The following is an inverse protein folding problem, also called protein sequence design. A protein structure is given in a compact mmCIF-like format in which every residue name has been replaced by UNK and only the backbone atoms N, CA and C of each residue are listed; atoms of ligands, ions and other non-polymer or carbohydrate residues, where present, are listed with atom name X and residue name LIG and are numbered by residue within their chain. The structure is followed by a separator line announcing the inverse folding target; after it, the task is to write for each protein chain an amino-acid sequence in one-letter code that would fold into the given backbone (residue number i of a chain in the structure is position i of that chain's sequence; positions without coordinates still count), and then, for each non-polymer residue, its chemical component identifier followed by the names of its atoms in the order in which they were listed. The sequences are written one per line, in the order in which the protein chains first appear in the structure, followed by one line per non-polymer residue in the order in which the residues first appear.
data_IF_700340527133
#
_entry.id   IF_700340527133
#
_cell.length_a   1.000
_cell.length_b   1.000
_cell.length_c   1.000
_cell.angle_alpha   90.00
_cell.angle_beta   90.00
_cell.angle_gamma   90.00
#
_symmetry.space_group_name_H-M   'P 1'
#
loop_
_entity.id
_entity.type
_entity.pdbx_description
1 polymer ?
#
# COMPACT_ATOMS: atom_id res chain seq x y z
N UNK A 1 -21.51 -0.68 34.62
CA UNK A 1 -21.91 -0.32 33.34
C UNK A 1 -20.46 0.16 32.14
N UNK A 2 -20.40 -1.36 31.92
CA UNK A 2 -18.83 -1.57 31.33
C UNK A 2 -18.77 -1.00 29.87
N UNK A 3 -17.96 0.31 29.87
CA UNK A 3 -17.66 0.91 28.86
C UNK A 3 -17.43 0.12 27.29
N UNK A 4 -17.79 -0.50 26.79
CA UNK A 4 -17.49 -1.29 25.50
C UNK A 4 -16.62 -0.02 24.75
N UNK A 5 -15.34 0.05 24.75
CA UNK A 5 -14.62 0.67 23.94
C UNK A 5 -14.33 0.28 22.49
N UNK A 6 -15.27 1.15 21.78
CA UNK A 6 -15.95 0.89 20.68
C UNK A 6 -14.96 1.98 19.70
N UNK A 7 -14.72 1.68 18.17
CA UNK A 7 -14.03 2.46 17.36
C UNK A 7 -14.93 2.91 16.39
N UNK A 8 -14.92 4.07 16.13
CA UNK A 8 -16.30 4.94 15.15
C UNK A 8 -15.01 5.68 14.15
N UNK A 9 -15.49 5.64 12.99
CA UNK A 9 -15.07 6.03 11.47
C UNK A 9 -15.21 7.51 11.83
N UNK A 10 -14.75 8.70 11.81
CA UNK A 10 -14.42 9.80 11.61
C UNK A 10 -14.30 10.57 9.98
N UNK A 11 -15.55 11.31 9.60
CA UNK A 11 -15.56 11.24 8.25
C UNK A 11 -15.00 13.00 8.17
N UNK A 12 -14.52 13.13 7.51
CA UNK A 12 -13.91 14.48 7.12
C UNK A 12 -14.24 15.66 6.72
N UNK A 13 -14.58 16.55 6.68
CA UNK A 13 -15.33 17.71 6.44
C UNK A 13 -15.28 18.10 5.04
N UNK A 14 -16.47 17.20 4.07
CA UNK A 14 -16.64 17.13 2.97
C UNK A 14 -17.87 18.09 2.15
N UNK A 15 -17.78 19.33 3.12
CA UNK A 15 -18.70 20.26 2.73
C UNK A 15 -18.61 21.41 2.06
N UNK A 16 -17.02 21.40 1.43
CA UNK A 16 -15.84 22.29 0.46
C UNK A 16 -15.72 21.84 -0.58
N UNK A 17 -15.62 22.34 -2.36
CA UNK A 17 -15.04 21.87 -3.09
C UNK A 17 -13.66 21.55 -2.85
N UNK A 18 -13.38 20.46 -2.95
CA UNK A 18 -11.88 20.01 -3.15
C UNK A 18 -10.93 20.56 -4.02
N UNK A 19 -9.92 21.36 -3.77
CA UNK A 19 -8.79 21.98 -5.01
C UNK A 19 -7.32 21.13 -4.95
N UNK A 20 -7.53 20.34 -6.01
CA UNK A 20 -6.58 19.73 -6.80
C UNK A 20 -5.81 20.44 -7.64
N UNK A 21 -4.46 19.98 -7.03
CA UNK A 21 -3.17 20.51 -8.32
C UNK A 21 -2.93 18.57 -9.16
N UNK A 22 -3.40 18.95 -10.31
CA UNK A 22 -2.95 17.76 -11.44
C UNK A 22 -1.79 18.05 -12.17
N UNK A 23 -1.03 16.48 -12.28
CA UNK A 23 0.45 16.57 -13.17
C UNK A 23 0.05 15.66 -14.10
N UNK A 24 0.34 15.55 -15.19
CA UNK A 24 0.14 14.64 -16.21
C UNK A 24 2.10 14.09 -16.46
N UNK A 25 2.24 13.05 -16.35
CA UNK A 25 4.01 12.50 -16.68
C UNK A 25 3.42 11.56 -17.77
N UNK A 26 4.73 11.96 -19.07
CA UNK A 26 4.79 10.78 -19.84
C UNK A 26 6.15 10.01 -19.45
N UNK A 27 5.48 8.57 -18.85
CA UNK A 27 6.37 8.06 -18.77
C UNK A 27 6.82 6.58 -20.07
N UNK A 28 6.62 7.10 -21.16
CA UNK A 28 6.69 5.98 -22.11
C UNK A 28 5.94 4.91 -22.81
N UNK A 29 5.19 5.01 -21.67
CA UNK A 29 4.30 3.72 -21.88
C UNK A 29 3.60 3.59 -23.36
N UNK A 30 3.47 2.64 -24.02
CA UNK A 30 2.86 2.21 -25.48
C UNK A 30 1.22 1.79 -24.83
N UNK A 31 0.69 2.82 -25.61
CA UNK A 31 -1.17 2.30 -25.32
C UNK A 31 -1.24 0.15 -25.86
N UNK A 32 -1.21 0.30 -26.78
CA UNK A 32 -1.65 -0.68 -27.53
C UNK A 32 -0.94 -2.06 -26.36
N UNK A 33 -0.11 -2.15 -25.78
CA UNK A 33 0.45 -3.35 -25.21
C UNK A 33 -0.49 -2.91 -23.36
N UNK A 34 -0.35 -1.95 -23.48
CA UNK A 34 -1.12 -1.69 -21.64
C UNK A 34 -2.57 -1.65 -21.42
N UNK A 35 -3.66 -2.00 -22.22
CA UNK A 35 -4.72 -1.57 -22.52
C UNK A 35 -5.07 -2.80 -21.62
N UNK A 36 -4.55 -4.37 -21.03
CA UNK A 36 -5.35 -5.50 -20.57
C UNK A 36 -4.93 -5.51 -19.22
N UNK A 37 -4.04 -4.58 -18.44
CA UNK A 37 -3.37 -4.82 -17.47
C UNK A 37 -4.61 -4.42 -16.05
N UNK A 38 -5.17 -5.11 -15.99
CA UNK A 38 -6.01 -4.93 -14.61
C UNK A 38 -4.93 -4.87 -13.19
N UNK A 39 -4.89 -3.99 -12.65
CA UNK A 39 -4.44 -3.59 -11.39
C UNK A 39 -5.05 -2.90 -10.26
N UNK A 40 -5.40 -3.87 -9.71
CA UNK A 40 -6.68 -3.26 -7.91
C UNK A 40 -5.90 -2.13 -7.80
N UNK A 41 -6.79 -1.12 -7.77
CA UNK A 41 -6.90 0.04 -6.81
C UNK A 41 -6.47 -0.05 -5.16
N UNK A 42 -5.59 0.63 -4.88
CA UNK A 42 -5.01 0.51 -3.55
C UNK A 42 -5.13 1.84 -2.59
N UNK A 43 -5.25 2.25 -1.56
CA UNK A 43 -5.12 2.79 -0.40
C UNK A 43 -3.93 3.12 0.34
N UNK A 44 -3.81 4.21 1.03
CA UNK A 44 -2.85 3.95 2.94
C UNK A 44 -2.67 4.95 2.98
N UNK A 45 -2.04 5.68 4.49
CA UNK A 45 -1.65 6.46 5.30
C UNK A 45 -0.50 6.71 5.71
N UNK A 46 0.32 7.44 6.33
CA UNK A 46 1.54 7.62 6.59
C UNK A 46 0.86 9.16 7.53
N UNK A 47 1.46 8.70 8.63
CA UNK A 47 1.31 9.69 9.84
C UNK A 47 2.93 10.30 10.05
N UNK A 48 2.95 11.45 10.01
CA UNK A 48 4.26 11.94 10.55
C UNK A 48 4.81 11.61 11.67
N UNK A 49 6.13 11.34 12.13
CA UNK A 49 6.72 11.31 13.70
C UNK A 49 6.72 11.91 14.32
N UNK A 50 7.22 13.53 13.41
CA UNK A 50 7.66 14.90 14.16
C UNK A 50 6.04 16.02 14.78
N UNK A 51 4.94 14.90 13.44
CA UNK A 51 3.63 15.75 13.55
C UNK A 51 2.33 14.95 13.41
N UNK A 52 2.59 14.15 14.65
CA UNK A 52 1.47 13.00 14.71
C UNK A 52 -0.19 13.49 14.43
N UNK A 53 -0.22 14.87 14.86
CA UNK A 53 -1.58 15.21 13.89
C UNK A 53 -1.96 15.44 12.66
N UNK A 54 -0.90 15.89 12.18
CA UNK A 54 -0.94 15.76 10.30
C UNK A 54 -0.44 14.33 9.74
N UNK A 55 -1.09 13.77 8.95
CA UNK A 55 -1.24 12.43 8.25
C UNK A 55 -1.35 13.15 6.55
N UNK A 56 -0.92 12.03 5.58
CA UNK A 56 -1.03 12.10 4.09
C UNK A 56 -1.92 10.81 3.95
N UNK A 57 -3.02 10.97 3.57
CA UNK A 57 -3.49 9.32 2.65
C UNK A 57 -3.28 9.39 0.82
N UNK A 58 -3.02 8.28 0.31
CA UNK A 58 -2.81 8.36 -0.50
C UNK A 58 -3.82 7.30 -1.38
N UNK A 59 -4.16 7.36 -2.66
CA UNK A 59 -5.01 6.38 -3.03
C UNK A 59 -4.58 6.13 -4.73
N UNK A 60 -4.62 5.04 -5.03
CA UNK A 60 -4.22 4.61 -6.86
C UNK A 60 -5.46 4.40 -7.34
N UNK A 61 -5.69 4.92 -8.30
CA UNK A 61 -6.99 4.59 -9.24
C UNK A 61 -6.14 4.36 -10.94
N UNK A 62 -5.86 3.17 -11.15
CA UNK A 62 -5.24 2.68 -12.14
C UNK A 62 -3.87 3.83 -12.76
N UNK A 63 -4.37 4.65 -13.68
CA UNK A 63 -2.63 5.37 -13.75
C UNK A 63 -2.80 6.79 -12.93
N UNK A 64 -3.58 7.06 -11.69
CA UNK A 64 -3.68 7.98 -11.10
C UNK A 64 -3.49 7.61 -10.08
N UNK A 65 -2.20 8.78 -9.10
CA UNK A 65 -2.20 8.44 -7.56
C UNK A 65 -2.47 10.31 -7.20
N UNK A 66 -3.29 9.82 -5.97
CA UNK A 66 -4.12 10.84 -5.89
C UNK A 66 -3.45 10.91 -3.63
N UNK A 67 -2.90 12.07 -3.43
CA UNK A 67 -2.18 12.44 -2.29
C UNK A 67 -3.27 13.93 -1.53
N UNK A 68 -3.30 13.36 -0.55
CA UNK A 68 -4.04 14.41 0.34
C UNK A 68 -3.58 14.37 1.74
N UNK A 69 -2.67 15.35 1.74
CA UNK A 69 -2.80 15.67 3.64
C UNK A 69 -3.57 16.35 4.33
N UNK A 70 -3.69 15.87 5.66
CA UNK A 70 -4.82 16.21 6.73
C UNK A 70 -4.21 16.60 8.02
N UNK A 71 -4.95 17.56 8.67
CA UNK A 71 -4.74 17.55 10.18
C UNK A 71 -5.95 17.50 11.01
N UNK A 72 -5.70 16.95 12.17
CA UNK A 72 -6.71 16.96 12.71
C UNK A 72 -6.71 18.67 13.85
N UNK A 73 -5.46 19.28 14.07
CA UNK A 73 -5.96 20.85 14.62
C UNK A 73 -5.75 22.01 13.80
N UNK A 74 -5.28 21.68 12.82
CA UNK A 74 -5.25 23.30 11.55
C UNK A 74 -5.85 22.74 10.47
N UNK A 75 -6.54 23.71 9.58
CA UNK A 75 -6.47 23.72 8.20
C UNK A 75 -5.95 23.95 7.47
N UNK A 76 -5.53 22.99 6.55
CA UNK A 76 -4.47 23.20 5.30
C UNK A 76 -4.94 23.28 3.97
N UNK A 77 -3.71 24.60 3.45
CA UNK A 77 -3.99 24.92 2.66
C UNK A 77 -3.03 23.89 1.44
N UNK A 78 -3.61 23.76 0.30
CA UNK A 78 -3.41 23.00 -0.70
C UNK A 78 -2.76 22.09 -0.34
N UNK A 79 -3.62 20.82 -0.22
CA UNK A 79 -3.54 19.87 0.15
C UNK A 79 -3.50 18.66 0.03
N UNK A 80 -4.40 19.04 -1.06
CA UNK A 80 -4.62 17.81 -2.81
C UNK A 80 -3.88 17.80 -3.70
N UNK A 81 -3.05 16.36 -4.04
CA UNK A 81 -2.03 16.55 -5.25
C UNK A 81 -2.75 15.19 -6.01
N UNK A 82 -2.66 15.33 -7.21
CA UNK A 82 -3.23 14.17 -8.54
C UNK A 82 -1.85 14.02 -9.23
N UNK A 83 -0.63 12.98 -9.51
CA UNK A 83 -0.41 12.72 -10.43
C UNK A 83 -1.38 11.52 -11.68
N UNK A 84 -0.92 12.22 -12.88
CA UNK A 84 -1.42 10.89 -13.82
C UNK A 84 0.11 10.60 -14.43
N UNK A 85 0.02 9.21 -14.66
CA UNK A 85 1.30 8.49 -15.25
C UNK A 85 0.62 8.14 -16.80
N UNK A 86 0.95 9.07 -17.45
CA UNK A 86 -0.21 8.13 -19.00
C UNK A 86 0.40 7.15 -19.40
N UNK A 87 -1.12 6.33 -19.86
CA UNK A 87 -1.07 5.12 -20.14
C UNK A 87 -0.11 3.94 -19.48
N UNK A 88 0.25 4.07 -18.45
CA UNK A 88 0.94 3.22 -17.73
C UNK A 88 -0.09 2.40 -16.04
N UNK A 89 -0.62 1.94 -15.92
CA UNK A 89 -1.28 1.45 -14.63
C UNK A 89 -0.08 1.55 -13.55
N UNK A 90 -0.48 2.33 -12.21
CA UNK A 90 0.42 2.27 -11.38
C UNK A 90 0.21 0.45 -10.17
N UNK A 91 1.54 0.03 -10.01
CA UNK A 91 1.62 -1.17 -9.25
C UNK A 91 1.61 -1.00 -7.94
N UNK A 92 1.00 -1.96 -7.07
CA UNK A 92 1.35 -1.86 -5.28
C UNK A 92 2.49 -1.51 -5.49
N UNK A 93 2.54 -1.12 -4.21
CA UNK A 93 3.64 -1.15 -3.39
C UNK A 93 3.93 0.32 -3.52
N UNK A 94 3.51 1.53 -3.70
CA UNK A 94 3.64 2.83 -3.04
C UNK A 94 4.00 2.91 -1.89
N UNK A 95 4.73 3.74 -1.50
CA UNK A 95 5.45 3.65 0.19
C UNK A 95 5.62 5.27 0.78
N UNK A 96 5.45 6.17 1.60
CA UNK A 96 5.77 7.44 2.14
C UNK A 96 6.78 6.87 2.76
N UNK A 97 8.04 7.91 2.91
CA UNK A 97 8.92 7.95 3.98
C UNK A 97 9.19 9.37 4.51
N UNK A 98 9.55 9.59 5.69
CA UNK A 98 10.18 10.64 6.13
C UNK A 98 11.30 10.47 6.65
N UNK A 99 11.81 12.05 6.12
CA UNK A 99 13.55 12.72 6.08
C UNK A 99 13.78 13.48 6.82
N UNK A 100 14.76 13.89 7.55
CA UNK A 100 14.88 15.26 7.99
C UNK A 100 14.47 16.22 7.26
N UNK A 101 14.36 16.37 5.93
CA UNK A 101 14.50 17.80 5.23
C UNK A 101 13.02 17.30 4.28
N UNK A 102 12.54 16.12 3.99
CA UNK A 102 11.73 15.66 2.97
C UNK A 102 10.94 14.50 3.92
N UNK A 103 9.73 14.70 2.70
CA UNK A 103 9.04 13.56 2.29
C UNK A 103 8.58 12.69 0.99
N UNK A 104 8.86 11.50 1.10
CA UNK A 104 9.23 10.85 0.21
C UNK A 104 8.14 10.36 -0.38
N UNK A 105 7.46 9.91 -1.58
CA UNK A 105 6.65 9.23 -2.06
C UNK A 105 7.38 8.38 -3.02
N UNK A 106 7.88 7.37 -3.16
CA UNK A 106 8.08 6.11 -4.03
C UNK A 106 7.07 5.35 -4.65
N UNK A 107 7.05 5.43 -6.07
CA UNK A 107 5.28 4.56 -6.97
C UNK A 107 6.56 3.89 -8.24
N UNK A 108 5.88 2.83 -8.12
CA UNK A 108 6.45 2.23 -9.54
C UNK A 108 5.09 2.10 -10.34
N UNK A 109 4.58 2.17 -11.58
CA UNK A 109 3.93 1.69 -12.83
C UNK A 109 4.63 0.59 -13.51
N UNK A 110 3.82 0.33 -14.47
CA UNK A 110 4.22 -1.01 -15.23
C UNK A 110 5.46 -0.71 -16.10
N UNK A 111 5.87 0.89 -16.58
CA UNK A 111 6.85 1.11 -17.34
C UNK A 111 7.76 2.07 -16.88
N UNK A 112 7.33 2.85 -15.23
CA UNK A 112 8.25 3.08 -15.00
C UNK A 112 8.82 3.47 -13.46
N UNK A 113 9.41 3.78 -12.29
CA UNK A 113 9.60 4.16 -11.09
C UNK A 113 9.99 5.65 -10.94
N UNK A 114 9.44 5.85 -9.59
CA UNK A 114 9.51 7.34 -9.93
C UNK A 114 9.37 7.72 -8.05
N UNK A 115 10.20 8.62 -7.78
CA UNK A 115 10.70 9.13 -6.19
C UNK A 115 10.00 10.66 -6.15
N UNK A 116 8.92 10.92 -5.55
CA UNK A 116 8.29 12.46 -5.47
C UNK A 116 9.07 12.72 -4.12
N UNK A 117 9.13 14.15 -4.54
CA UNK A 117 10.31 14.28 -3.00
C UNK A 117 9.13 15.43 -2.76
N UNK A 118 9.02 15.97 -1.27
CA UNK A 118 8.27 17.26 -0.55
C UNK A 118 9.10 17.65 0.16
N UNK A 119 8.71 19.02 0.77
CA UNK A 119 9.12 19.49 2.36
C UNK A 119 8.61 19.00 3.22
N UNK A 120 9.52 18.42 4.19
CA UNK A 120 8.86 18.26 5.48
C UNK A 120 8.22 19.48 6.25
N UNK A 121 7.81 18.87 7.10
CA UNK A 121 6.22 19.68 7.85
C UNK A 121 6.75 20.72 8.57
N UNK A 122 8.13 20.34 9.26
CA UNK A 122 8.85 21.24 10.10
C UNK A 122 10.05 22.50 9.34
N UNK A 123 9.70 22.19 8.09
CA UNK A 123 10.41 23.20 7.32
C UNK A 123 9.37 24.31 6.65
N UNK A 124 8.48 24.12 6.69
CA UNK A 124 7.30 25.13 6.38
C UNK A 124 6.33 26.13 7.48
N UNK A 125 6.55 25.34 8.87
CA UNK A 125 6.13 26.14 10.00
C UNK A 125 7.22 27.61 10.42
N UNK A 126 8.25 27.96 9.69
CA UNK A 126 8.95 28.51 9.87
C UNK A 126 9.06 29.67 9.00
N UNK A 127 8.37 29.93 8.26
CA UNK A 127 8.18 30.84 6.94
C UNK A 127 7.15 31.90 8.16
N UNK A 128 7.10 32.41 9.00
CA UNK A 128 6.10 33.90 9.36
C UNK A 128 4.72 33.63 9.89
N UNK A 129 4.37 33.38 11.04
CA UNK A 129 3.33 33.16 11.58
C UNK A 129 2.17 34.27 11.29
N UNK A 130 0.96 34.01 10.46
CA UNK A 130 0.11 35.34 10.02
C UNK A 130 -0.92 34.10 10.94
N UNK A 131 -1.22 34.79 12.64
CA UNK A 131 -2.29 33.86 13.30
C UNK A 131 -3.55 33.23 13.26
N UNK A 132 -4.23 33.38 11.69
CA UNK A 132 -5.63 33.42 10.54
C UNK A 132 -5.34 32.44 9.71
N UNK A 133 -4.48 32.50 8.98
CA UNK A 133 -4.15 32.14 7.51
C UNK A 133 -4.26 30.51 7.40
N UNK A 134 -4.49 29.68 6.65
CA UNK A 134 -4.31 28.22 6.04
C UNK A 134 -2.86 28.12 6.21
N UNK A 135 -2.34 27.29 7.03
CA UNK A 135 -1.09 27.01 6.76
C UNK A 135 -0.80 25.95 5.81
N UNK A 136 0.48 25.91 4.86
CA UNK A 136 0.67 25.14 3.56
C UNK A 136 0.87 23.76 4.41
N UNK A 137 0.70 23.27 3.01
CA UNK A 137 0.25 21.39 3.08
C UNK A 137 1.98 21.63 2.46
N UNK A 138 2.69 20.12 2.88
CA UNK A 138 4.03 19.42 2.54
C UNK A 138 3.92 19.61 0.92
N UNK A 139 2.55 19.50 0.48
CA UNK A 139 1.75 19.52 -1.14
C UNK A 139 1.94 21.32 -1.91
N UNK A 140 2.10 22.20 -1.18
CA UNK A 140 2.18 23.70 -1.57
C UNK A 140 2.93 23.94 -2.47
N UNK A 141 3.84 23.38 -2.56
CA UNK A 141 5.08 23.75 -3.26
C UNK A 141 5.10 22.66 -4.84
N UNK A 142 4.73 21.79 -4.33
CA UNK A 142 4.40 20.84 -5.86
C UNK A 142 4.54 21.44 -7.00
N UNK A 143 5.94 21.03 -8.26
CA UNK A 143 5.65 21.36 -9.34
C UNK A 143 5.98 20.40 -10.68
N UNK A 144 5.40 20.53 -11.72
CA UNK A 144 5.64 19.69 -12.64
C UNK A 144 7.02 19.73 -12.87
N UNK A 145 7.38 20.00 -12.94
CA UNK A 145 9.06 20.47 -13.35
C UNK A 145 9.74 19.97 -12.40
N UNK A 146 9.95 19.37 -10.73
CA UNK A 146 10.35 18.85 -9.98
C UNK A 146 9.41 17.26 -10.23
N UNK A 147 8.73 17.22 -10.77
CA UNK A 147 8.32 15.77 -10.67
C UNK A 147 8.72 14.90 -12.16
N UNK A 148 9.54 15.72 -13.17
CA UNK A 148 9.80 15.23 -14.71
C UNK A 148 11.44 15.29 -14.19
N UNK A 149 11.78 15.73 -12.87
CA UNK A 149 13.51 15.59 -13.18
C UNK A 149 14.16 14.47 -13.45
N UNK A 150 14.79 14.36 -13.85
CA UNK A 150 15.12 13.14 -15.31
C UNK A 150 16.32 12.53 -13.17
N UNK A 151 16.53 13.06 -12.47
CA UNK A 151 17.05 12.36 -11.64
C UNK A 151 16.31 11.93 -10.32
N UNK A 152 15.25 12.04 -10.82
CA UNK A 152 14.10 11.89 -9.66
C UNK A 152 13.03 10.07 -10.52
N UNK A 153 13.11 9.69 -11.51
CA UNK A 153 12.26 8.65 -11.66
C UNK A 153 13.44 7.78 -12.64
N UNK A 154 13.03 6.65 -12.78
CA UNK A 154 13.51 5.94 -14.35
C UNK A 154 12.35 5.25 -15.49
N UNK A 155 12.25 5.37 -16.45
CA UNK A 155 11.31 4.68 -17.33
C UNK A 155 12.32 3.14 -17.59
N UNK A 156 11.64 2.12 -17.68
CA UNK A 156 12.01 0.93 -18.20
C UNK A 156 11.88 1.09 -19.39
N UNK A 157 13.16 0.09 -19.99
CA UNK A 157 13.30 -0.28 -21.19
C UNK A 157 12.25 -1.48 -21.53
N UNK A 158 11.31 -1.49 -22.69
CA UNK A 158 10.45 -2.24 -22.66
C UNK A 158 11.04 -3.78 -22.56
N UNK A 159 10.79 -4.48 -21.91
CA UNK A 159 10.86 -5.80 -21.42
C UNK A 159 10.12 -6.59 -22.20
N UNK A 160 9.81 -7.58 -22.85
CA UNK A 160 8.25 -8.07 -23.43
C UNK A 160 7.71 -8.88 -22.17
N UNK A 161 8.10 -9.16 -21.27
CA UNK A 161 7.41 -8.92 -19.95
C UNK A 161 7.39 -8.30 -19.14
N UNK A 162 5.93 -7.74 -18.79
CA UNK A 162 5.45 -6.10 -18.30
C UNK A 162 5.42 -6.30 -16.36
N UNK A 163 6.08 -5.83 -15.74
CA UNK A 163 5.68 -6.29 -14.24
C UNK A 163 4.02 -5.89 -13.44
N UNK A 164 4.08 -6.94 -13.14
CA UNK A 164 2.64 -7.43 -12.28
C UNK A 164 2.18 -6.75 -11.07
N UNK A 165 3.29 -6.58 -10.58
CA UNK A 165 3.57 -6.06 -8.76
C UNK A 165 4.78 -5.44 -8.58
N UNK A 166 4.81 -4.78 -7.62
CA UNK A 166 5.83 -3.97 -7.24
C UNK A 166 6.07 -3.74 -5.69
N UNK A 167 7.36 -3.54 -5.03
CA UNK A 167 7.54 -3.15 -3.71
C UNK A 167 8.84 -2.00 -3.63
N UNK A 168 8.15 -1.03 -3.28
CA UNK A 168 9.49 -0.04 -2.69
C UNK A 168 9.80 0.12 -1.31
N UNK A 169 11.20 0.99 -1.00
CA UNK A 169 11.75 1.09 -0.02
C UNK A 169 12.50 2.23 -0.19
N UNK A 170 12.91 3.44 0.88
CA UNK A 170 14.27 4.37 0.90
C UNK A 170 15.56 3.22 1.87
N UNK A 171 16.60 3.22 1.45
CA UNK A 171 17.39 2.77 1.60
C UNK A 171 18.17 3.65 3.16
N UNK A 172 18.95 3.40 4.08
CA UNK A 172 19.73 4.36 4.84
C UNK A 172 20.20 5.58 4.20
N UNK A 173 20.77 5.69 3.26
CA UNK A 173 21.54 6.52 2.30
C UNK A 173 20.50 7.63 1.42
N UNK A 174 19.20 7.50 1.82
CA UNK A 174 18.25 8.37 1.12
C UNK A 174 18.21 7.80 -0.69
N UNK A 175 18.45 6.81 -0.87
CA UNK A 175 18.77 5.83 -2.30
C UNK A 175 16.96 5.35 -2.37
N UNK A 176 16.38 5.52 -3.37
CA UNK A 176 15.45 4.50 -3.73
C UNK A 176 15.20 3.41 -3.92
N UNK A 177 14.79 2.42 -3.75
CA UNK A 177 14.96 0.98 -4.11
C UNK A 177 13.73 0.39 -4.84
N UNK A 178 13.18 0.12 -5.74
CA UNK A 178 11.81 -0.33 -6.58
C UNK A 178 12.51 -2.24 -6.80
N UNK A 179 11.36 -3.02 -6.88
CA UNK A 179 11.60 -4.39 -7.03
C UNK A 179 10.40 -4.58 -7.74
N UNK A 180 10.09 -5.65 -8.92
CA UNK A 180 9.29 -5.23 -10.06
C UNK A 180 9.44 -6.61 -10.25
N UNK A 181 8.05 -7.33 -9.70
CA UNK A 181 7.97 -8.48 -10.63
C UNK A 181 7.13 -9.29 -11.44
N UNK A 182 8.03 -9.99 -12.40
CA UNK A 182 7.66 -10.02 -13.96
C UNK A 182 7.21 -11.42 -13.92
N UNK A 183 5.96 -11.45 -15.08
CA UNK A 183 5.87 -12.91 -15.29
C UNK A 183 6.33 -14.18 -15.28
N UNK A 184 7.66 -14.18 -15.90
CA UNK A 184 8.71 -15.26 -15.78
C UNK A 184 8.99 -15.54 -14.42
N UNK A 185 8.75 -15.49 -13.23
CA UNK A 185 9.30 -15.70 -12.04
C UNK A 185 10.92 -14.34 -11.91
N UNK A 186 11.00 -13.61 -12.81
CA UNK A 186 12.39 -12.72 -12.19
C UNK A 186 11.73 -11.76 -11.46
N UNK A 187 12.40 -10.48 -11.04
CA UNK A 187 12.35 -9.84 -10.13
C UNK A 187 13.38 -8.92 -10.51
N UNK A 188 12.77 -7.74 -11.28
CA UNK A 188 13.98 -6.89 -11.48
C UNK A 188 13.80 -6.01 -10.54
N UNK A 189 14.98 -5.57 -9.87
CA UNK A 189 15.84 -4.39 -8.70
C UNK A 189 16.24 -3.19 -9.44
N UNK A 190 15.16 -2.05 -8.79
CA UNK A 190 15.65 -0.82 -9.81
C UNK A 190 16.23 0.39 -8.26
N UNK A 191 17.60 0.24 -8.55
CA UNK A 191 18.26 1.49 -7.33
C UNK A 191 18.38 3.03 -8.04
N UNK A 192 17.67 3.60 -7.69
CA UNK A 192 18.10 4.95 -7.69
C UNK A 192 18.44 5.88 -6.95
N UNK A 193 19.58 6.58 -7.36
CA UNK A 193 20.09 7.30 -6.72
C UNK A 193 20.06 8.94 -6.22
N UNK A 194 19.71 9.65 -5.57
CA UNK A 194 19.28 10.65 -5.67
C UNK A 194 19.91 11.78 -5.70
N UNK A 195 21.33 12.03 -5.27
CA UNK A 195 22.20 13.07 -5.64
C UNK A 195 22.93 13.22 -6.80
N UNK A 196 23.19 11.56 -7.69
CA UNK A 196 23.74 11.12 -8.82
C UNK A 196 22.87 11.41 -9.87
N UNK A 197 21.70 10.83 -9.93
CA UNK A 197 20.77 10.76 -10.47
C UNK A 197 20.63 9.30 -11.34
N UNK A 198 22.29 8.31 -11.08
CA UNK A 198 22.27 7.06 -11.74
C UNK A 198 21.37 5.86 -10.68
N UNK A 199 21.09 5.30 -11.90
CA UNK A 199 20.34 3.93 -11.82
C UNK A 199 21.09 3.50 -12.04
N UNK A 200 20.65 2.22 -11.50
CA UNK A 200 21.34 0.66 -11.73
C UNK A 200 20.09 -0.28 -12.15
N UNK A 201 20.46 -1.24 -12.51
CA UNK A 201 19.13 -2.52 -12.63
C UNK A 201 19.95 -3.46 -12.40
N UNK A 202 18.88 -4.53 -11.92
CA UNK A 202 19.60 -6.18 -10.95
C UNK A 202 18.55 -6.77 -11.49
N UNK A 203 19.05 -8.11 -12.02
CA UNK A 203 18.05 -8.93 -11.98
C UNK A 203 18.71 -10.05 -10.43
N UNK A 204 17.22 -10.41 -10.07
CA UNK A 204 16.93 -11.48 -9.04
C UNK A 204 16.24 -12.66 -9.99
N UNK A 205 17.18 -14.00 -9.43
CA UNK A 205 16.57 -15.57 -10.09
C UNK A 205 16.58 -16.10 -8.57
N UNK A 206 15.19 -17.09 -8.48
CA UNK A 206 15.53 -17.82 -7.71
C UNK A 206 16.43 -19.24 -7.88
N UNK A 207 17.67 -19.32 -8.16
CA UNK A 207 18.91 -19.96 -8.74
C UNK A 207 18.54 -21.95 -8.10
N UNK A 208 17.06 -21.79 -8.67
CA UNK A 208 17.89 -23.84 -9.22
C UNK A 208 18.52 -24.12 -10.58
N UNK A 209 19.54 -24.16 -9.95
CA UNK A 209 20.73 -24.45 -10.99
C UNK A 209 20.72 -25.53 -11.97
N UNK A 210 19.80 -25.51 -12.95
CA UNK A 210 20.23 -26.28 -13.87
C UNK A 210 21.15 -25.68 -15.42
N UNK A 211 21.94 -25.49 -16.11
CA UNK A 211 22.49 -24.53 -16.64
C UNK A 211 21.71 -24.95 -18.18
N UNK A 212 21.25 -23.86 -19.10
CA UNK A 212 20.49 -23.49 -19.97
C UNK A 212 20.73 -24.35 -21.22
N UNK A 213 22.49 -25.00 -21.17
CA UNK A 213 22.95 -25.82 -22.29
C UNK A 213 21.94 -27.32 -22.42
N UNK A 214 21.22 -27.50 -21.67
CA UNK A 214 20.39 -29.04 -21.68
C UNK A 214 18.85 -28.90 -21.82
N UNK A 215 18.56 -27.69 -22.26
CA UNK A 215 16.69 -27.11 -22.30
C UNK A 215 16.20 -27.75 -23.29
N UNK A 216 16.96 -28.25 -24.44
CA UNK A 216 16.12 -28.91 -25.57
C UNK A 216 15.19 -30.03 -25.48
N UNK A 217 14.17 -30.33 -24.36
CA UNK A 217 13.53 -31.67 -24.07
C UNK A 217 12.69 -30.87 -23.31
N UNK A 218 13.21 -29.64 -21.68
CA UNK A 218 12.83 -30.32 -20.71
C UNK A 218 11.44 -28.75 -21.17
N UNK A 219 11.19 -27.58 -21.68
CA UNK A 219 10.60 -26.63 -21.40
C UNK A 219 9.32 -26.16 -21.39
N UNK A 220 8.38 -27.74 -21.45
CA UNK A 220 6.91 -28.20 -21.72
C UNK A 220 6.88 -28.24 -19.62
N UNK A 221 8.06 -28.64 -19.01
CA UNK A 221 7.84 -29.37 -17.48
C UNK A 221 7.98 -28.33 -17.02
N UNK A 222 9.35 -27.13 -17.06
CA UNK A 222 10.11 -26.36 -16.28
C UNK A 222 8.87 -25.09 -16.57
N UNK A 223 8.04 -25.03 -17.50
CA UNK A 223 7.34 -23.82 -18.07
C UNK A 223 6.26 -23.67 -16.77
N UNK A 224 5.72 -24.97 -16.06
CA UNK A 224 5.06 -24.69 -15.14
C UNK A 224 5.30 -24.50 -13.61
N UNK A 225 6.41 -24.58 -13.54
CA UNK A 225 7.69 -24.78 -12.18
C UNK A 225 7.69 -22.79 -12.48
N UNK A 226 8.16 -22.42 -13.30
CA UNK A 226 8.47 -21.05 -13.49
C UNK A 226 6.96 -20.13 -13.18
N UNK A 227 5.95 -20.39 -13.50
CA UNK A 227 4.94 -19.61 -13.41
C UNK A 227 4.22 -19.83 -12.21
N UNK A 228 4.39 -21.03 -11.29
CA UNK A 228 4.08 -21.22 -10.02
C UNK A 228 4.90 -20.53 -8.72
N UNK A 229 6.45 -19.93 -9.69
CA UNK A 229 7.26 -19.58 -8.73
C UNK A 229 7.18 -17.68 -8.51
N UNK A 230 6.09 -17.49 -9.67
CA UNK A 230 5.92 -15.83 -9.81
C UNK A 230 5.71 -15.41 -8.73
N UNK A 231 6.31 -13.86 -7.78
CA UNK A 231 6.10 -13.54 -7.19
C UNK A 231 4.78 -12.63 -7.31
N UNK A 232 3.62 -12.68 -6.28
CA UNK A 232 2.25 -12.13 -6.60
C UNK A 232 2.30 -10.64 -5.85
N UNK A 233 3.10 -11.02 -4.56
CA UNK A 233 3.17 -9.55 -3.76
C UNK A 233 4.28 -9.71 -2.66
N UNK A 234 4.83 -8.34 -2.21
CA UNK A 234 6.06 -8.24 -2.15
C UNK A 234 6.20 -6.74 -0.88
N UNK A 235 7.58 -7.24 -0.21
CA UNK A 235 7.59 -6.15 0.88
C UNK A 235 9.40 -6.07 0.78
N UNK A 236 9.69 -4.87 0.68
CA UNK A 236 11.41 -4.67 0.60
C UNK A 236 11.43 -4.36 2.50
N UNK A 237 12.75 -4.62 3.29
CA UNK A 237 13.06 -4.96 4.80
C UNK A 237 14.27 -4.18 4.71
N UNK A 238 15.05 -3.68 5.22
CA UNK A 238 16.25 -3.49 6.12
C UNK A 238 16.49 -4.47 6.87
N UNK A 239 17.33 -5.27 7.13
CA UNK A 239 17.34 -6.20 8.28
C UNK A 239 19.13 -6.00 8.48
N UNK A 240 19.36 -5.64 9.65
CA UNK A 240 20.98 -5.91 9.67
C UNK A 240 21.60 -4.49 9.16
N UNK A 241 20.96 -3.47 8.44
CA UNK A 241 21.42 -2.79 7.01
C UNK A 241 21.98 -3.47 6.29
N UNK A 242 21.31 -4.75 5.60
CA UNK A 242 20.90 -4.72 4.38
C UNK A 242 19.49 -4.57 3.61
N UNK A 243 19.03 -4.31 2.58
CA UNK A 243 17.78 -4.91 2.41
C UNK A 243 17.24 -6.19 1.51
N UNK A 244 16.13 -6.83 2.29
CA UNK A 244 16.07 -8.20 1.90
C UNK A 244 14.52 -8.13 1.24
N UNK A 245 14.51 -8.35 0.16
CA UNK A 245 12.83 -8.53 -0.17
C UNK A 245 12.21 -9.75 0.17
N UNK A 246 10.94 -10.06 0.85
CA UNK A 246 10.27 -10.97 1.19
C UNK A 246 9.30 -10.85 -0.15
N UNK A 247 8.72 -11.85 -1.03
CA UNK A 247 7.63 -12.13 -1.85
C UNK A 247 6.81 -13.39 -1.25
N UNK A 248 5.82 -13.17 -1.32
CA UNK A 248 4.82 -14.52 -1.59
C UNK A 248 4.37 -14.58 -3.09
N UNK A 249 4.53 -15.67 -3.76
CA UNK A 249 4.83 -16.22 -4.99
C UNK A 249 3.14 -16.83 -4.64
N UNK A 250 2.68 -17.57 -6.37
CA UNK A 250 1.30 -18.32 -6.61
C UNK A 250 1.43 -19.50 -5.96
N UNK A 251 2.64 -19.93 -5.81
CA UNK A 251 2.88 -21.49 -5.16
C UNK A 251 2.55 -21.08 -3.20
N UNK A 252 2.26 -20.32 -2.92
CA UNK A 252 1.65 -19.89 -1.90
C UNK A 252 2.90 -19.82 -0.73
N UNK A 253 4.27 -19.84 -1.56
CA UNK A 253 5.99 -19.86 -0.63
C UNK A 253 5.87 -18.48 -0.48
N UNK A 254 6.59 -18.22 0.97
CA UNK A 254 7.18 -17.64 0.78
C UNK A 254 8.89 -17.21 0.87
N UNK A 255 9.61 -16.11 -0.22
CA UNK A 255 10.75 -16.14 -0.41
C UNK A 255 11.57 -14.69 0.13
N UNK A 256 12.72 -15.44 -0.16
CA UNK A 256 13.56 -14.33 0.26
C UNK A 256 14.50 -14.10 -0.80
N UNK A 257 15.09 -13.02 -0.85
CA UNK A 257 16.45 -12.20 -1.90
C UNK A 257 16.68 -10.91 -0.41
N UNK A 258 18.22 -11.34 -0.89
CA UNK A 258 19.00 -10.45 -0.55
C UNK A 258 19.16 -9.15 -1.82
N UNK A 259 19.26 -8.39 -1.42
CA UNK A 259 19.12 -7.27 -2.41
C UNK A 259 20.25 -6.04 -3.15
N UNK A 260 20.76 -6.31 -2.11
CA UNK A 260 22.48 -6.04 -2.23
C UNK A 260 23.56 -7.28 -2.97
N UNK A 261 23.33 -7.76 -2.41
CA UNK A 261 24.37 -9.45 -3.01
C UNK A 261 23.36 -9.55 -4.49
N UNK A 262 22.35 -9.28 -4.84
CA UNK A 262 20.99 -9.93 -5.65
C UNK A 262 21.08 -11.51 -5.58
N UNK A 263 20.79 -11.97 -4.84
CA UNK A 263 21.14 -13.84 -4.83
C UNK A 263 20.06 -13.79 -4.11
N UNK A 264 19.10 -15.18 -3.92
CA UNK A 264 18.12 -15.96 -3.53
C UNK A 264 18.53 -16.21 -1.88
N UNK A 265 18.00 -16.14 -0.96
CA UNK A 265 18.17 -16.83 0.44
C UNK A 265 17.27 -18.28 0.92
N UNK A 266 16.06 -17.87 1.17
CA UNK A 266 15.47 -19.19 1.17
C UNK A 266 14.20 -18.95 1.05
N UNK A 267 13.59 -20.09 0.76
CA UNK A 267 11.88 -20.33 0.58
C UNK A 267 11.62 -21.05 1.51
N UNK A 268 10.41 -20.75 2.41
CA UNK A 268 9.69 -20.53 3.69
C UNK A 268 8.47 -21.25 3.20
N UNK A 269 7.62 -22.54 3.68
CA UNK A 269 6.48 -22.99 3.37
C UNK A 269 5.20 -22.14 4.28
N UNK A 270 4.91 -20.84 4.70
CA UNK A 270 4.10 -20.23 5.37
C UNK A 270 2.89 -20.77 5.85
N UNK A 271 2.55 -21.91 4.73
CA UNK A 271 0.86 -22.61 4.58
C UNK A 271 0.18 -23.84 5.29
N UNK A 272 2.34 -24.70 6.11
CA UNK A 272 2.50 -25.89 6.72
C UNK A 272 1.41 -26.60 6.14
N UNK A 273 1.73 -27.10 4.44
CA UNK A 273 1.27 -27.28 3.31
C UNK A 273 -0.14 -27.83 3.15
N UNK A 274 -1.04 -26.14 3.49
CA UNK A 274 -1.51 -25.66 2.92
C UNK A 274 -1.73 -24.72 1.45
N UNK A 275 -0.66 -24.83 1.30
CA UNK A 275 -0.13 -24.61 -0.57
C UNK A 275 -0.78 -25.48 -1.84
N UNK A 276 -1.28 -26.90 -1.28
CA UNK A 276 -2.06 -27.67 -2.70
C UNK A 276 -3.18 -27.39 -2.71
N UNK A 277 -4.56 -26.47 -1.72
CA UNK A 277 -5.46 -26.24 -2.04
C UNK A 277 -5.51 -25.08 -3.40
N UNK A 278 -6.61 -25.34 -4.08
CA UNK A 278 -6.75 -24.76 -5.30
C UNK A 278 -6.73 -23.33 -5.00
N UNK A 279 -6.10 -22.46 -5.51
CA UNK A 279 -5.74 -20.64 -5.51
C UNK A 279 -7.42 -20.44 -5.71
N UNK A 280 -8.14 -19.32 -4.57
CA UNK A 280 -9.00 -18.84 -4.39
C UNK A 280 -9.17 -17.91 -5.69
N UNK A 281 -9.98 -16.82 -5.51
CA UNK A 281 -10.73 -15.61 -6.45
C UNK A 281 -9.69 -14.45 -6.32
N UNK A 282 -9.14 -14.34 -5.06
CA UNK A 282 -7.89 -13.56 -4.59
C UNK A 282 -6.40 -13.94 -4.43
N UNK A 283 -5.53 -13.04 -5.20
CA UNK A 283 -4.58 -13.44 -4.91
C UNK A 283 -3.85 -13.73 -3.66
N UNK A 284 -2.21 -14.19 -2.92
CA UNK A 284 -1.81 -14.36 -2.30
C UNK A 284 -0.85 -12.53 -2.11
N UNK A 285 -1.00 -12.77 -0.67
CA UNK A 285 -0.58 -11.18 -0.38
C UNK A 285 0.12 -10.76 0.53
N UNK A 286 1.12 -10.09 1.20
CA UNK A 286 2.16 -9.77 2.16
C UNK A 286 2.18 -8.40 2.13
N UNK A 287 2.09 -7.95 3.84
CA UNK A 287 2.38 -6.94 4.64
C UNK A 287 2.97 -7.14 5.62
N UNK A 288 4.20 -6.09 6.38
CA UNK A 288 5.08 -6.04 6.89
C UNK A 288 4.81 -5.20 7.92
N UNK A 289 4.80 -4.91 9.35
CA UNK A 289 5.34 -4.10 10.01
C UNK A 289 6.50 -4.07 11.33
N UNK A 290 6.79 -3.34 12.00
CA UNK A 290 8.12 -3.23 12.85
C UNK A 290 7.49 -3.40 14.01
N UNK A 291 8.02 -3.74 15.26
CA UNK A 291 7.95 -4.38 16.22
C UNK A 291 8.67 -2.58 17.14
N UNK A 292 8.47 -2.86 18.73
CA UNK A 292 9.32 -1.37 19.35
C UNK A 292 10.43 -1.57 19.25
N UNK A 293 10.95 -2.12 19.06
CA UNK A 293 13.10 -2.77 19.20
C UNK A 293 13.27 -3.17 17.66
N UNK A 294 12.33 -2.84 16.71
CA UNK A 294 12.17 -3.34 15.50
C UNK A 294 12.61 -4.33 14.93
N UNK A 295 11.54 -5.63 15.38
CA UNK A 295 10.97 -6.98 15.06
C UNK A 295 10.21 -6.10 13.75
N UNK A 296 10.88 -7.32 13.00
CA UNK A 296 10.00 -7.64 11.53
C UNK A 296 8.69 -9.05 11.70
N UNK A 297 7.88 -8.65 11.44
CA UNK A 297 6.54 -8.90 11.14
C UNK A 297 6.09 -8.89 9.89
N UNK A 298 5.78 -9.82 9.50
CA UNK A 298 4.96 -10.37 8.03
C UNK A 298 3.76 -10.74 8.37
N UNK A 299 2.80 -10.15 7.87
CA UNK A 299 1.18 -10.75 7.67
C UNK A 299 0.97 -11.38 6.24
N UNK A 300 1.01 -12.80 6.08
CA UNK A 300 0.82 -13.27 4.98
C UNK A 300 -0.85 -13.64 4.57
N UNK A 301 -1.34 -13.37 3.83
CA UNK A 301 -3.06 -13.75 3.08
C UNK A 301 -2.70 -14.57 2.16
N UNK A 302 -3.30 -15.92 2.68
CA UNK A 302 -3.12 -16.96 1.56
C UNK A 302 -4.74 -16.99 0.99
N UNK A 303 -4.98 -16.59 0.09
CA UNK A 303 -6.34 -16.86 -0.79
C UNK A 303 -6.65 -18.38 -1.19
N UNK A 304 -7.12 -18.76 -0.72
CA UNK A 304 -7.47 -20.44 -1.39
C UNK A 304 -8.93 -20.69 -2.01
N UNK A 305 -9.44 -21.08 -2.84
CA UNK A 305 -10.84 -21.12 -3.10
C UNK A 305 -11.68 -21.94 -1.31
N UNK A 306 -11.08 -22.67 -0.89
CA UNK A 306 -11.78 -22.70 0.36
C UNK A 306 -10.69 -23.04 1.94
N UNK A 307 -11.43 -22.14 2.85
CA UNK A 307 -10.43 -21.99 4.32
C UNK A 307 -8.73 -20.96 3.60
N UNK A 308 -9.39 -19.57 3.21
CA UNK A 308 -8.51 -18.91 3.14
C UNK A 308 -7.67 -18.34 4.63
N UNK A 309 -6.46 -17.97 4.66
CA UNK A 309 -5.81 -18.08 5.83
C UNK A 309 -5.09 -16.43 5.73
N UNK A 310 -4.85 -15.86 7.27
CA UNK A 310 -4.33 -14.63 7.42
C UNK A 310 -2.91 -15.63 8.15
N UNK A 311 -1.54 -15.98 8.13
CA UNK A 311 -0.61 -16.32 8.74
C UNK A 311 0.33 -15.16 9.40
N UNK A 312 0.60 -15.03 10.27
CA UNK A 312 1.84 -14.31 10.70
C UNK A 312 2.86 -14.23 11.25
N UNK A 313 3.90 -14.18 10.48
CA UNK A 313 5.42 -14.99 11.15
C UNK A 313 6.31 -13.57 11.67
N UNK A 314 7.11 -13.79 12.55
CA UNK A 314 8.44 -13.10 12.38
C UNK A 314 9.81 -13.74 12.07
N UNK A 315 10.29 -13.28 10.68
CA UNK A 315 11.65 -13.44 10.07
C UNK A 315 12.50 -12.83 11.19
N UNK A 316 13.62 -14.10 11.54
CA UNK A 316 15.27 -13.39 12.19
C UNK A 316 16.16 -14.17 11.61
N UNK A 317 17.13 -12.99 11.64
CA UNK A 317 18.45 -13.30 10.72
C UNK A 317 19.13 -13.96 11.76
N UNK A 318 19.60 -15.61 11.80
CA UNK A 318 20.46 -15.91 12.64
C UNK A 318 21.51 -17.15 11.90
N UNK A 319 22.99 -16.80 12.11
CA UNK A 319 23.84 -17.33 11.58
C UNK A 319 23.88 -18.01 10.14
N UNK A 320 23.70 -16.28 9.44
CA UNK A 320 23.93 -16.02 7.58
C UNK A 320 22.66 -16.63 7.16
N UNK A 321 21.56 -17.52 8.18
CA UNK A 321 19.69 -17.47 7.19
C UNK A 321 18.53 -17.18 7.93
N UNK A 322 17.94 -16.73 7.16
CA UNK A 322 16.65 -16.75 8.07
C UNK A 322 15.75 -17.92 8.29
N UNK A 323 15.61 -17.74 9.85
CA UNK A 323 14.57 -18.57 10.26
C UNK A 323 13.15 -17.78 10.52
N UNK A 324 12.02 -18.43 10.36
CA UNK A 324 10.43 -17.72 10.26
C UNK A 324 10.15 -18.53 11.59
N UNK A 325 9.52 -17.19 12.64
CA UNK A 325 8.87 -17.97 14.04
C UNK A 325 7.24 -17.42 14.05
N UNK A 326 6.96 -18.94 13.50
CA UNK A 326 5.40 -18.45 13.78
C UNK A 326 4.75 -18.03 14.97
N UNK A 327 3.61 -17.01 14.72
CA UNK A 327 3.31 -15.93 15.86
C UNK A 327 0.98 -16.79 15.66
N UNK A 328 0.69 -16.71 14.81
CA UNK A 328 -0.62 -16.87 14.99
C UNK A 328 -1.22 -17.13 13.11
N UNK A 329 -1.73 -18.04 12.90
CA UNK A 329 -2.63 -18.63 11.96
C UNK A 329 -4.07 -18.22 12.16
N UNK A 330 -4.76 -17.46 11.28
CA UNK A 330 -6.06 -17.14 11.55
C UNK A 330 -6.98 -17.35 10.40
N UNK A 331 -8.35 -18.10 10.46
CA UNK A 331 -9.05 -18.41 9.34
C UNK A 331 -9.91 -16.71 8.30
N UNK A 332 -10.15 -16.85 7.83
CA UNK A 332 -10.81 -15.57 7.26
C UNK A 332 -12.32 -16.08 7.31
N UNK A 333 -12.61 -15.08 7.51
CA UNK A 333 -14.71 -14.99 7.99
C UNK A 333 -15.16 -15.77 6.79
N UNK A 334 -16.16 -16.63 6.89
CA UNK A 334 -16.53 -17.22 5.49
C UNK A 334 -17.82 -15.67 5.07
N UNK A 335 -18.10 -15.58 3.64
CA UNK A 335 -18.45 -14.74 2.79
C UNK A 335 -18.27 -13.26 3.32
N UNK A 336 -16.69 -13.37 3.13
CA UNK A 336 -15.98 -11.84 3.56
C UNK A 336 -14.39 -11.78 2.54
N UNK A 337 -14.62 -11.17 1.89
CA UNK A 337 -13.40 -10.55 0.84
C UNK A 337 -12.14 -9.83 1.63
N UNK A 338 -11.22 -9.96 1.64
CA UNK A 338 -10.06 -9.58 2.34
C UNK A 338 -9.63 -8.13 1.61
N UNK A 339 -9.67 -7.12 2.32
CA UNK A 339 -9.50 -5.68 1.01
C UNK A 339 -8.42 -5.39 1.35
N UNK A 340 -8.23 -4.99 2.44
CA UNK A 340 -6.79 -4.81 2.68
C UNK A 340 -6.68 -5.11 4.47
N UNK A 341 -5.43 -5.55 4.85
CA UNK A 341 -5.00 -5.95 6.44
C UNK A 341 -3.46 -4.99 6.81
N UNK A 342 -3.92 -4.71 7.39
CA UNK A 342 -2.84 -4.11 8.42
C UNK A 342 -2.32 -4.30 9.50
N UNK A 343 -0.48 -4.09 9.80
CA UNK A 343 -0.53 -4.75 11.02
C UNK A 343 0.20 -3.58 11.94
N UNK A 344 -0.50 -3.68 12.97
CA UNK A 344 -0.20 -2.92 14.39
C UNK A 344 1.59 -2.70 14.28
N UNK A 345 1.89 -1.20 14.46
CA UNK A 345 3.28 -1.02 15.23
C UNK A 345 3.36 -0.87 16.70
N UNK A 346 3.60 -2.29 17.17
CA UNK A 346 3.79 -1.86 18.62
C UNK A 346 4.61 -0.68 18.74
N UNK A 347 5.58 0.19 18.47
CA UNK A 347 5.94 0.85 18.79
C UNK A 347 5.70 2.70 18.16
N UNK A 348 5.02 2.78 18.14
CA UNK A 348 4.11 4.14 17.57
C UNK A 348 3.76 4.45 18.45
N UNK A 349 4.97 5.64 18.99
CA UNK A 349 4.25 6.75 20.08
C UNK A 349 3.81 7.92 19.56
N UNK A 350 2.40 7.67 19.23
CA UNK A 350 1.71 9.13 18.98
C UNK A 350 1.17 8.91 20.64
N UNK A 351 1.35 10.46 21.76
CA UNK A 351 1.14 10.42 22.93
C UNK A 351 -0.09 11.26 22.92
N UNK A 352 -1.39 10.36 22.30
CA UNK A 352 -2.75 10.65 22.68
C UNK A 352 -3.49 9.37 22.71
N UNK A 353 -3.60 9.19 24.39
CA UNK A 353 -4.15 7.66 25.31
C UNK A 353 -5.04 7.40 24.68
N UNK A 354 -4.39 6.08 24.05
CA UNK A 354 -5.06 4.56 23.25
C UNK A 354 -3.82 3.40 23.17
N UNK A 355 -4.20 2.76 24.42
CA UNK A 355 -3.35 1.87 24.50
C UNK A 355 -3.91 0.62 23.32
N UNK A 356 -2.65 0.68 22.25
CA UNK A 356 -2.46 0.29 21.25
C UNK A 356 -1.56 -1.23 21.06
N UNK A 357 -1.55 -1.92 21.40
CA UNK A 357 -1.14 -2.96 22.07
C UNK A 357 -0.88 -3.52 20.29
N UNK A 358 -0.16 -4.15 19.63
CA UNK A 358 0.02 -4.52 18.54
C UNK A 358 -0.96 -5.68 18.44
N UNK A 359 -1.60 -5.77 16.99
CA UNK A 359 -2.39 -6.00 16.11
C UNK A 359 -2.85 -6.54 14.85
N UNK A 360 -3.69 -6.85 14.14
CA UNK A 360 -3.93 -7.14 12.85
C UNK A 360 -5.29 -6.71 12.54
N UNK A 361 -5.34 -5.65 11.84
CA UNK A 361 -6.48 -4.66 11.49
C UNK A 361 -6.75 -5.13 9.96
N UNK A 362 -8.54 -5.12 9.16
CA UNK A 362 -9.04 -6.02 8.60
C UNK A 362 -9.95 -5.11 7.93
N UNK A 363 -10.05 -4.94 6.64
CA UNK A 363 -11.10 -4.64 6.09
C UNK A 363 -11.40 -5.48 5.02
N UNK A 364 -12.78 -5.65 5.02
CA UNK A 364 -13.44 -6.56 3.95
C UNK A 364 -14.48 -6.21 3.86
N UNK A 365 -14.68 -6.50 2.71
CA UNK A 365 -16.33 -6.86 1.95
C UNK A 365 -17.23 -8.15 1.93
N UNK A 366 -18.10 -7.86 2.67
CA UNK A 366 -19.16 -9.01 2.51
C UNK A 366 -19.80 -9.20 1.26
N UNK A 367 -20.23 -10.54 1.25
CA UNK A 367 -20.91 -11.05 -0.24
C UNK A 367 -21.72 -9.72 -0.86
N UNK A 368 -22.63 -9.40 0.31
CA UNK A 368 -23.76 -8.33 0.35
C UNK A 368 -22.65 -6.97 -0.45
N UNK A 369 -21.80 -6.50 -0.35
CA UNK A 369 -21.24 -5.83 -0.51
C UNK A 369 -20.70 -4.43 0.57
N UNK A 370 -21.03 -4.96 1.45
CA UNK A 370 -21.13 -3.86 2.50
C UNK A 370 -19.63 -3.82 3.37
N UNK A 371 -18.82 -3.16 3.62
CA UNK A 371 -17.58 -2.46 4.49
C UNK A 371 -17.68 -3.37 5.41
N UNK A 372 -17.10 -3.96 5.82
CA UNK A 372 -17.00 -4.57 7.26
C UNK A 372 -15.13 -4.10 7.58
N UNK A 373 -14.96 -3.73 9.25
CA UNK A 373 -13.64 -3.99 10.06
C UNK A 373 -13.69 -4.48 11.21
N UNK A 374 -12.44 -5.38 11.01
CA UNK A 374 -12.37 -6.09 12.18
C UNK A 374 -10.42 -5.84 12.69
N UNK A 375 -10.44 -6.07 13.56
CA UNK A 375 -9.13 -6.07 14.52
C UNK A 375 -9.02 -7.87 15.45
N UNK A 376 -7.36 -7.61 15.58
CA UNK A 376 -7.00 -8.88 16.47
C UNK A 376 -6.17 -8.26 16.86
N UNK A 377 -5.80 -8.54 18.83
CA UNK A 377 -4.69 -8.47 19.08
C UNK A 377 -3.82 -9.66 18.69
N UNK A 378 -2.67 -9.12 18.83
CA UNK A 378 -1.65 -10.58 18.70
C UNK A 378 -0.78 -10.98 19.90
N UNK A 379 -0.43 -12.14 20.51
CA UNK A 379 -1.35 -13.67 19.82
C UNK A 379 -2.54 -13.42 20.40
N UNK A 380 -3.58 -13.46 19.10
CA UNK A 380 -4.62 -13.50 19.74
C UNK A 380 -5.34 -14.44 18.09
N UNK A 381 -6.16 -15.16 18.34
CA UNK A 381 -6.78 -16.03 16.53
C UNK A 381 -8.53 -16.11 16.67
N UNK A 382 -9.03 -14.92 17.32
CA UNK A 382 -10.46 -14.64 16.80
C UNK A 382 -10.87 -13.22 16.60
N UNK A 383 -11.55 -12.71 15.85
CA UNK A 383 -11.77 -11.29 15.08
C UNK A 383 -12.49 -10.66 16.06
N UNK A 384 -12.59 -9.05 16.40
CA UNK A 384 -13.02 -8.58 17.21
C UNK A 384 -13.69 -7.55 15.97
N UNK A 385 -15.01 -7.92 16.29
CA UNK A 385 -15.72 -6.43 14.75
C UNK A 385 -15.85 -5.26 15.01
N UNK A 386 -15.60 -4.17 14.31
CA UNK A 386 -16.35 -2.85 14.67
C UNK A 386 -17.26 -2.07 13.73
N UNK A 387 -17.87 -1.73 14.28
CA UNK A 387 -19.21 -1.14 13.96
C UNK A 387 -18.96 0.24 13.07
N UNK A 388 -19.21 0.17 12.06
CA UNK A 388 -19.02 0.87 10.67
C UNK A 388 -20.05 1.97 10.71
N UNK A 389 -19.86 3.36 9.87
CA UNK A 389 -21.26 3.73 10.15
C UNK A 389 -21.86 3.33 8.55
N UNK A 390 -23.49 3.01 9.37
CA UNK A 390 -24.31 2.26 7.61
C UNK A 390 -24.52 3.20 7.28
N UNK A 391 -24.74 2.99 5.72
CA UNK A 391 -25.03 3.92 4.41
C UNK A 391 -25.88 4.87 4.87
N UNK A 392 -26.44 5.72 4.38
CA UNK A 392 -27.60 6.77 4.60
C UNK A 392 -28.62 5.35 4.29
N UNK A 393 -29.53 6.01 4.93
CA UNK A 393 -31.02 4.62 4.61
C UNK A 393 -31.81 5.54 3.43
N UNK A 394 -31.51 4.39 2.26
CA UNK A 394 -32.54 5.00 0.83
C UNK A 394 -33.78 5.28 0.99
N UNK A 395 -34.45 4.73 2.20
CA UNK A 395 -36.15 5.42 2.84
C UNK A 395 -36.16 6.12 3.91
N UNK A 396 -36.47 7.42 3.80
CA UNK A 396 -36.80 8.33 5.06
C UNK A 396 -38.45 8.54 5.22
N UNK A 397 -38.87 8.57 6.18
CA UNK A 397 -39.92 9.18 6.74
C UNK A 397 -40.18 10.50 6.84
N UNK A 398 -40.83 11.06 5.57
CA UNK A 398 -40.87 12.57 5.79
C UNK A 398 -41.76 12.71 6.92
N UNK A 399 -41.62 13.75 7.45
CA UNK A 399 -42.86 14.78 7.94
C UNK A 399 -43.42 15.07 7.02
N UNK A 400 -45.07 14.67 7.22
CA UNK A 400 -46.29 15.28 6.54
C UNK A 400 -46.01 16.75 6.40
N UNK A 401 -46.02 17.34 7.47
CA UNK A 401 -45.80 18.49 7.62
C UNK A 401 -45.27 19.88 7.39
N UNK A 402 -44.59 19.38 6.28
CA UNK A 402 -43.23 19.97 5.59
C UNK A 402 -43.26 19.67 4.58
N UNK A 403 -43.11 21.50 3.82
CA UNK A 403 -43.00 20.76 1.74
C UNK A 403 -42.14 19.83 1.51
N UNK A 404 -42.92 18.75 1.06
CA UNK A 404 -41.74 17.71 0.29
C UNK A 404 -40.93 18.05 -0.28
N UNK A 405 -39.97 19.06 -0.81
CA UNK A 405 -39.50 19.75 -1.78
C UNK A 405 -38.34 20.41 -0.39
N UNK A 406 -38.57 21.14 0.41
CA UNK A 406 -38.26 21.86 1.85
C UNK A 406 -37.10 19.98 2.32
N UNK A 407 -38.39 19.42 2.81
CA UNK A 407 -37.73 18.23 3.26
C UNK A 407 -36.88 17.56 2.46
N UNK A 408 -36.74 17.10 1.30
CA UNK A 408 -35.87 16.72 -0.05
C UNK A 408 -34.55 17.62 0.30
N UNK A 409 -34.23 18.85 0.31
CA UNK A 409 -33.29 19.61 0.78
C UNK A 409 -32.61 19.25 1.69
N UNK A 410 -33.32 19.45 2.84
CA UNK A 410 -32.60 19.01 4.11
C UNK A 410 -32.00 17.46 4.12
N UNK A 411 -32.89 16.53 3.11
CA UNK A 411 -32.04 15.43 3.33
C UNK A 411 -30.79 15.11 2.73
N UNK A 412 -30.81 16.11 1.63
CA UNK A 412 -29.35 15.81 0.51
C UNK A 412 -28.59 16.36 0.86
N UNK A 413 -29.17 17.73 2.02
CA UNK A 413 -27.64 18.62 2.69
C UNK A 413 -27.55 18.08 4.44
N UNK A 414 -28.31 17.34 4.47
CA UNK A 414 -27.43 16.30 5.99
C UNK A 414 -26.10 16.39 6.06
N UNK A 415 -25.29 16.76 7.10
CA UNK A 415 -24.19 16.87 7.11
C UNK A 415 -23.71 15.22 7.36
N UNK A 416 -22.81 14.88 6.78
CA UNK A 416 -21.97 13.56 6.52
C UNK A 416 -22.87 12.29 5.72
N UNK A 417 -24.23 12.90 4.98
CA UNK A 417 -24.87 11.81 3.90
C UNK A 417 -23.66 11.69 2.30
N UNK A 418 -23.80 13.24 2.06
CA UNK A 418 -22.91 13.36 0.70
C UNK A 418 -22.33 14.23 0.42
N UNK A 419 -21.13 14.03 -0.22
CA UNK A 419 -19.78 14.91 -0.43
C UNK A 419 -20.60 15.91 -0.96
N UNK A 420 -19.54 17.02 -0.97
CA UNK A 420 -19.97 18.31 -1.84
C UNK A 420 -19.75 17.69 -3.51
N UNK A 421 -18.89 16.87 -3.85
CA UNK A 421 -19.05 16.32 -4.90
C UNK A 421 -20.21 15.15 -5.60
N UNK A 422 -20.46 14.35 -4.24
CA UNK A 422 -21.72 13.70 -4.96
C UNK A 422 -22.91 14.83 -5.41
N UNK A 423 -22.94 15.92 -4.44
CA UNK A 423 -24.13 16.99 -4.40
C UNK A 423 -24.26 17.27 -5.75
N UNK A 424 -22.89 17.90 -6.49
CA UNK A 424 -22.45 18.42 -7.48
C UNK A 424 -22.88 17.41 -8.88
N UNK A 425 -22.39 16.24 -8.55
CA UNK A 425 -22.63 15.42 -9.46
C UNK A 425 -23.99 14.92 -9.69
N UNK A 426 -25.23 15.14 -8.88
CA UNK A 426 -26.22 15.36 -8.86
C UNK A 426 -27.46 16.17 -9.66
N UNK A 427 -26.90 17.44 -9.41
CA UNK A 427 -27.27 18.75 -9.88
C UNK A 427 -26.44 18.96 -11.25
#
# INVERSE_FOLDING_TARGET
MECVSGYREVIPDQTKPEQWKEFTLNTGGTPSTLQDIKVQQRAGGYTYRTCPSRFIFWRTNHDVLELVEESLGVNLAWNHIKYRFKDTPILDGVTIHETYNSVIVLVSTVSSAHRLVFPHPDKLTSQGAVPEANIASVFSEATLSAARDPSTYHILTSSPNLPHTSASCLTKNGDALFALALGTGMVLLVHLEPLSGVVTCKELFQDTRVPRFLSGFSDVLLGRHAEDSVAVSMVLQSVNKTVYLFGVCRDGQLRVWNCDKGNFVIAHDVSEGAAKYAQGGQNHSIRKALGPHGELYLCVFLGFTNGSKLVVVSPKFETGIFKFYHITTVDVPEGHDLVEVWLGNQGGGGSGGGGGGGGLWCIWISAQGETAISHMPLPATEWLWTSVQPAPPLERNLNPMIDPRQAYLQAIFEPGLFSYADISRGF
#
